data_IF_909070548418
#
_entry.id   IF_909070548418
#
_cell.length_a   1.000
_cell.length_b   1.000
_cell.length_c   1.000
_cell.angle_alpha   90.00
_cell.angle_beta   90.00
_cell.angle_gamma   90.00
#
_symmetry.space_group_name_H-M   'P 1'
#
loop_
_entity.id
_entity.type
_entity.pdbx_description
1 polymer ?
#
# COMPACT_ATOMS: atom_id res chain seq x y z
N UNK A 1 2.79 -28.83 -14.31
CA UNK A 1 2.28 -27.30 -13.89
C UNK A 1 3.72 -26.87 -13.44
N UNK A 2 3.62 -25.19 -14.29
CA UNK A 2 4.60 -24.54 -14.49
C UNK A 2 4.34 -23.40 -13.84
N UNK A 3 5.55 -23.00 -13.27
CA UNK A 3 5.41 -21.90 -12.09
C UNK A 3 5.07 -20.61 -12.67
N UNK A 4 4.38 -19.84 -11.71
CA UNK A 4 3.59 -18.25 -12.85
C UNK A 4 4.68 -17.37 -11.55
N UNK A 5 6.02 -16.80 -12.07
CA UNK A 5 6.47 -15.98 -10.93
C UNK A 5 6.58 -15.82 -9.49
N UNK A 6 5.28 -16.65 -8.91
CA UNK A 6 5.31 -16.54 -7.10
C UNK A 6 4.08 -18.02 -6.94
N UNK A 7 2.88 -18.37 -8.03
CA UNK A 7 2.35 -18.81 -7.81
C UNK A 7 1.49 -19.92 -8.91
N UNK A 8 0.45 -20.63 -8.53
CA UNK A 8 -0.69 -21.35 -9.06
C UNK A 8 -1.94 -21.00 -9.84
N UNK A 9 -1.86 -20.90 -10.57
CA UNK A 9 -3.20 -20.77 -11.84
C UNK A 9 -3.44 -22.40 -12.31
N UNK A 10 -5.66 -21.89 -12.31
CA UNK A 10 -6.26 -22.53 -12.50
C UNK A 10 -6.89 -22.21 -13.92
N UNK A 11 -7.14 -22.61 -15.26
CA UNK A 11 -7.11 -21.53 -15.96
C UNK A 11 -8.48 -23.02 -16.49
N UNK A 12 -9.99 -22.27 -17.08
CA UNK A 12 -10.91 -22.88 -17.55
C UNK A 12 -11.88 -22.17 -18.82
N UNK A 13 -13.02 -23.01 -18.76
CA UNK A 13 -13.93 -22.32 -19.04
C UNK A 13 -15.26 -21.91 -18.86
N UNK A 14 -15.19 -22.12 -17.35
CA UNK A 14 -16.55 -21.65 -16.18
C UNK A 14 -15.64 -21.31 -15.21
N UNK A 15 -15.93 -19.84 -14.57
CA UNK A 15 -15.57 -19.61 -13.13
C UNK A 15 -16.08 -20.40 -12.47
N UNK A 16 -17.07 -20.67 -12.54
CA UNK A 16 -17.62 -21.29 -11.44
C UNK A 16 -16.90 -22.62 -10.84
N UNK A 17 -16.43 -22.99 -12.20
CA UNK A 17 -15.59 -24.79 -12.01
C UNK A 17 -14.20 -24.61 -11.71
N UNK A 18 -13.41 -22.97 -11.76
CA UNK A 18 -12.50 -22.48 -11.36
C UNK A 18 -12.18 -22.59 -10.37
N UNK A 19 -13.05 -21.56 -9.38
CA UNK A 19 -13.04 -21.44 -8.42
C UNK A 19 -13.38 -22.19 -7.31
N UNK A 20 -14.60 -23.63 -7.73
CA UNK A 20 -14.50 -25.06 -7.19
C UNK A 20 -13.37 -26.22 -6.94
N UNK A 21 -12.70 -25.77 -8.15
CA UNK A 21 -10.83 -26.34 -8.33
C UNK A 21 -9.92 -25.70 -7.15
N UNK A 22 -10.03 -24.24 -7.42
CA UNK A 22 -9.03 -23.70 -6.40
C UNK A 22 -9.42 -24.02 -5.00
N UNK A 23 -10.62 -23.94 -4.21
CA UNK A 23 -11.42 -24.62 -3.44
C UNK A 23 -10.57 -25.69 -2.97
N UNK A 24 -10.04 -26.72 -3.97
CA UNK A 24 -9.83 -28.26 -3.26
C UNK A 24 -8.58 -28.26 -3.62
N UNK A 25 -7.69 -27.24 -4.12
CA UNK A 25 -6.27 -27.08 -4.53
C UNK A 25 -5.68 -27.67 -3.07
N UNK A 26 -4.71 -28.57 -2.86
CA UNK A 26 -3.65 -28.60 -1.66
C UNK A 26 -2.20 -27.96 -2.32
N UNK A 27 -1.25 -27.13 -1.69
CA UNK A 27 -0.38 -26.48 -1.68
C UNK A 27 0.23 -26.18 -0.63
N UNK A 28 1.79 -26.76 -0.54
CA UNK A 28 2.37 -26.88 0.48
C UNK A 28 3.22 -25.39 -0.36
N UNK A 29 2.99 -24.40 0.60
CA UNK A 29 4.48 -23.26 0.46
C UNK A 29 5.43 -23.50 1.04
N UNK A 30 6.69 -22.70 0.64
CA UNK A 30 7.77 -22.60 1.64
C UNK A 30 7.12 -20.76 2.36
N UNK A 31 7.19 -21.16 3.23
CA UNK A 31 6.85 -19.31 4.00
C UNK A 31 7.65 -18.83 4.92
N UNK A 32 9.19 -19.80 4.63
CA UNK A 32 10.53 -18.76 5.35
C UNK A 32 10.33 -17.62 5.16
N UNK A 33 9.89 -16.93 3.73
CA UNK A 33 9.93 -15.17 3.94
C UNK A 33 8.74 -15.18 4.15
N UNK A 34 8.17 -15.09 4.29
CA UNK A 34 6.40 -14.64 4.64
C UNK A 34 6.58 -13.58 5.80
N UNK A 35 5.96 -12.56 5.63
CA UNK A 35 5.68 -11.64 6.31
C UNK A 35 5.07 -11.77 7.93
N UNK A 36 6.00 -11.78 8.70
CA UNK A 36 5.42 -11.73 10.25
C UNK A 36 4.88 -10.30 10.95
N UNK A 37 4.42 -9.76 9.92
CA UNK A 37 4.27 -8.62 10.81
C UNK A 37 3.01 -8.87 11.27
N UNK A 38 2.72 -8.28 12.59
CA UNK A 38 1.54 -8.11 13.48
C UNK A 38 1.32 -6.90 13.81
N UNK A 39 -0.12 -6.62 13.56
CA UNK A 39 -0.59 -4.97 14.52
C UNK A 39 -0.24 -4.69 15.82
N UNK A 40 -0.60 -6.19 16.48
CA UNK A 40 -0.63 -5.68 18.00
C UNK A 40 0.83 -5.96 18.32
N UNK A 41 2.25 -6.49 17.62
CA UNK A 41 2.97 -6.10 17.85
C UNK A 41 3.92 -4.87 17.75
N UNK A 42 3.35 -4.16 16.96
CA UNK A 42 3.64 -2.82 16.13
C UNK A 42 2.70 -1.80 17.11
N UNK A 43 1.63 -1.91 18.07
CA UNK A 43 1.32 -1.35 18.81
C UNK A 43 1.94 -1.34 19.84
N UNK A 44 2.60 -2.58 20.55
CA UNK A 44 2.98 -2.83 21.92
C UNK A 44 4.48 -2.00 21.53
N UNK A 45 5.00 -2.07 20.46
CA UNK A 45 6.14 -1.24 20.49
C UNK A 45 6.16 0.75 20.31
N UNK A 46 5.10 0.75 19.88
CA UNK A 46 4.63 2.32 19.36
C UNK A 46 4.63 2.54 20.92
N UNK A 47 4.11 2.40 21.96
CA UNK A 47 4.01 2.36 23.17
C UNK A 47 5.20 2.05 24.26
N UNK A 48 6.13 1.57 23.61
CA UNK A 48 7.30 1.55 24.06
C UNK A 48 8.16 3.08 24.12
N UNK A 49 8.07 3.48 22.96
CA UNK A 49 8.88 4.50 22.41
C UNK A 49 7.89 5.85 22.53
N UNK A 50 6.31 5.76 22.75
CA UNK A 50 5.53 7.15 22.36
C UNK A 50 5.76 8.47 23.19
N UNK A 51 6.43 8.04 24.58
CA UNK A 51 6.94 9.00 25.69
C UNK A 51 8.07 9.50 25.43
N UNK A 52 8.98 9.60 24.59
CA UNK A 52 10.46 10.58 24.21
C UNK A 52 10.18 10.63 22.96
N UNK A 53 10.80 11.94 22.54
CA UNK A 53 11.00 12.34 21.16
C UNK A 53 11.84 11.31 20.32
N UNK A 54 10.84 11.10 18.81
CA UNK A 54 11.74 10.55 18.18
C UNK A 54 13.01 10.74 17.82
N UNK A 55 13.52 9.44 17.33
CA UNK A 55 14.91 9.50 16.89
C UNK A 55 14.91 10.58 16.16
N UNK A 56 14.30 11.49 14.92
CA UNK A 56 14.76 12.25 14.04
C UNK A 56 13.93 12.98 14.19
N UNK A 57 14.42 14.43 14.37
CA UNK A 57 13.43 15.63 14.16
C UNK A 57 13.23 16.10 13.06
N UNK A 58 12.16 15.78 12.87
CA UNK A 58 11.67 16.79 11.29
C UNK A 58 11.61 18.00 11.25
N UNK A 59 11.65 19.08 12.53
CA UNK A 59 11.19 20.52 13.06
C UNK A 59 11.01 20.52 14.41
N UNK A 60 11.93 21.44 14.38
CA UNK A 60 11.57 22.73 15.80
C UNK A 60 11.71 23.82 15.95
N UNK A 61 11.02 24.81 16.13
CA UNK A 61 10.71 25.65 16.47
C UNK A 61 10.11 26.94 17.72
N UNK A 62 11.10 27.80 18.17
CA UNK A 62 10.93 28.01 19.36
C UNK A 62 11.06 27.10 20.30
N UNK A 63 10.81 27.29 21.50
CA UNK A 63 10.84 26.38 22.50
C UNK A 63 10.04 26.04 23.25
N UNK A 64 9.38 24.66 22.88
CA UNK A 64 8.48 23.91 23.82
C UNK A 64 8.97 23.38 24.96
N UNK A 65 10.06 23.32 25.64
CA UNK A 65 10.44 22.87 26.56
C UNK A 65 9.91 23.81 27.98
N UNK A 66 10.12 25.13 27.69
CA UNK A 66 9.62 26.82 28.43
C UNK A 66 8.44 26.55 28.44
N UNK A 67 7.48 26.27 27.23
CA UNK A 67 6.16 26.68 27.38
C UNK A 67 5.73 25.48 28.82
N UNK A 68 6.16 23.90 28.52
CA UNK A 68 5.69 22.90 29.21
C UNK A 68 5.99 23.25 30.90
N UNK A 69 6.93 24.12 31.01
CA UNK A 69 7.67 24.53 32.42
C UNK A 69 7.15 25.30 33.32
N UNK A 70 6.26 25.86 32.59
CA UNK A 70 5.48 27.29 33.01
C UNK A 70 4.34 26.74 33.15
N UNK A 71 4.45 26.81 34.87
CA UNK A 71 3.27 26.34 35.63
C UNK A 71 1.99 27.40 35.63
N UNK A 72 1.48 28.39 34.48
CA UNK A 72 0.43 28.88 34.31
C UNK A 72 -0.39 28.45 33.04
N UNK A 73 0.51 27.10 32.37
CA UNK A 73 0.10 26.30 31.53
C UNK A 73 -0.29 25.14 31.88
N UNK A 74 -1.33 24.51 31.15
CA UNK A 74 -1.71 23.48 30.97
C UNK A 74 -1.14 22.37 30.14
N UNK A 75 -0.74 21.18 30.23
CA UNK A 75 -0.23 20.31 29.51
C UNK A 75 -1.15 19.07 29.14
N UNK A 76 -1.12 18.75 28.33
CA UNK A 76 -2.24 17.76 27.44
C UNK A 76 -1.01 16.89 26.81
N UNK A 77 -1.38 15.73 26.78
CA UNK A 77 -0.91 14.39 26.49
C UNK A 77 -1.49 13.29 25.55
N UNK A 78 -1.59 13.04 24.44
CA UNK A 78 -2.29 11.83 23.94
C UNK A 78 -1.83 11.21 23.03
N UNK A 79 -2.19 9.78 22.81
CA UNK A 79 -1.37 8.86 22.02
C UNK A 79 -2.47 8.33 21.18
N UNK A 80 -2.06 8.55 19.94
CA UNK A 80 -3.45 8.16 18.47
C UNK A 80 -2.89 7.05 17.66
N UNK A 81 -3.58 5.81 17.40
CA UNK A 81 -3.39 5.01 16.50
C UNK A 81 -4.51 5.13 15.34
N UNK A 82 -3.62 4.75 14.04
CA UNK A 82 -5.07 4.84 13.10
C UNK A 82 -4.71 3.29 12.24
N UNK A 83 -5.20 2.26 12.33
CA UNK A 83 -5.10 1.22 11.67
C UNK A 83 -4.43 1.11 10.27
N UNK A 84 -4.29 -0.23 9.94
CA UNK A 84 -4.31 -0.70 8.12
C UNK A 84 -6.30 -0.61 7.97
N UNK A 85 -5.62 -0.18 6.55
CA UNK A 85 -7.44 0.23 5.95
C UNK A 85 -7.44 -0.56 4.05
N UNK A 86 -8.28 -1.46 4.09
CA UNK A 86 -8.74 -1.60 2.86
C UNK A 86 -8.95 -1.18 1.67
N UNK A 87 -8.70 -0.98 0.52
CA UNK A 87 -9.27 -0.16 -0.39
C UNK A 87 -10.96 -0.50 -0.12
N UNK A 88 -11.50 -1.59 -0.38
CA UNK A 88 -12.66 -2.34 -0.44
C UNK A 88 -13.47 -1.71 -1.38
N UNK A 89 -13.11 -2.10 -2.87
CA UNK A 89 -13.14 -1.43 -3.85
C UNK A 89 -15.20 -2.31 -4.41
N UNK A 90 -16.09 -2.15 -4.76
CA UNK A 90 -17.26 -2.52 -4.89
C UNK A 90 -16.91 -4.01 -5.79
N UNK A 91 -16.05 -3.50 -6.92
CA UNK A 91 -15.38 -4.40 -8.19
C UNK A 91 -14.17 -4.93 -7.82
N UNK A 92 -13.95 -6.19 -7.57
CA UNK A 92 -12.95 -6.93 -7.11
C UNK A 92 -11.46 -6.64 -8.15
N UNK A 93 -10.47 -7.10 -8.01
CA UNK A 93 -9.46 -6.94 -9.12
C UNK A 93 -9.51 -7.88 -10.31
N UNK A 94 -9.65 -7.30 -11.41
CA UNK A 94 -9.79 -8.31 -12.58
C UNK A 94 -9.11 -7.40 -13.79
N UNK A 95 -9.10 -8.54 -14.98
CA UNK A 95 -8.50 -8.01 -16.08
C UNK A 95 -8.49 -9.05 -17.06
N UNK A 96 -8.44 -8.83 -18.25
CA UNK A 96 -8.64 -9.49 -19.27
C UNK A 96 -7.08 -9.49 -20.49
N UNK A 97 -6.37 -10.56 -20.65
CA UNK A 97 -5.75 -10.61 -21.30
C UNK A 97 -5.53 -11.37 -22.73
N UNK A 98 -5.04 -10.93 -23.72
CA UNK A 98 -4.55 -11.90 -24.91
C UNK A 98 -3.18 -11.88 -25.71
N UNK A 99 -2.46 -12.44 -25.13
CA UNK A 99 -1.34 -12.30 -25.75
C UNK A 99 -1.22 -13.21 -27.15
N UNK A 100 -0.59 -12.78 -27.67
CA UNK A 100 -0.14 -13.75 -28.92
C UNK A 100 1.36 -13.74 -28.93
N UNK A 101 2.14 -15.31 -29.12
CA UNK A 101 2.79 -15.61 -29.25
C UNK A 101 3.12 -15.74 -31.12
N UNK A 102 4.06 -14.54 -31.97
CA UNK A 102 3.71 -14.80 -33.37
C UNK A 102 5.45 -15.46 -33.64
N UNK A 103 5.45 -16.95 -33.04
CA UNK A 103 6.57 -17.99 -33.54
C UNK A 103 7.93 -17.09 -34.26
N UNK A 104 8.36 -18.09 -35.14
CA UNK A 104 9.39 -16.99 -36.16
C UNK A 104 9.79 -16.31 -36.50
N UNK A 105 8.67 -15.57 -36.79
CA UNK A 105 8.06 -14.90 -38.18
C UNK A 105 7.95 -13.46 -37.74
N UNK A 106 7.38 -13.37 -36.66
CA UNK A 106 6.50 -12.34 -36.01
C UNK A 106 6.30 -11.54 -34.69
N UNK A 107 6.34 -10.31 -34.49
CA UNK A 107 6.23 -10.12 -33.15
C UNK A 107 5.58 -10.24 -32.13
N UNK A 108 5.36 -10.90 -31.00
CA UNK A 108 4.35 -10.57 -29.79
C UNK A 108 3.60 -10.04 -29.56
N UNK A 109 2.49 -9.84 -29.67
CA UNK A 109 1.65 -8.70 -29.27
C UNK A 109 0.72 -8.87 -27.88
N UNK A 110 0.11 -8.17 -27.36
CA UNK A 110 -0.46 -8.31 -26.56
C UNK A 110 -2.07 -7.24 -26.09
N UNK A 111 -2.73 -7.49 -26.22
CA UNK A 111 -4.34 -6.81 -25.85
C UNK A 111 -4.76 -7.40 -24.50
N UNK A 112 -5.04 -5.62 -23.76
CA UNK A 112 -5.46 -5.78 -22.37
C UNK A 112 -6.92 -5.19 -22.54
N UNK A 113 -8.15 -5.67 -21.86
CA UNK A 113 -9.02 -4.74 -20.95
C UNK A 113 -8.95 -5.06 -19.55
N UNK A 114 -8.52 -3.87 -19.26
CA UNK A 114 -8.40 -3.29 -17.60
C UNK A 114 -8.94 -1.61 -17.03
N UNK A 115 -9.84 -2.12 -15.91
CA UNK A 115 -10.12 -1.32 -15.07
C UNK A 115 -9.28 -0.56 -14.36
N UNK A 116 -8.63 0.70 -14.91
CA UNK A 116 -7.78 1.06 -13.82
C UNK A 116 -7.47 2.71 -13.77
N UNK A 117 -6.78 2.88 -12.91
CA UNK A 117 -6.38 4.77 -13.18
C UNK A 117 -5.21 4.70 -14.11
N UNK A 118 -4.64 3.90 -13.91
CA UNK A 118 -3.27 4.34 -14.85
C UNK A 118 -2.99 3.22 -15.90
N UNK A 119 -3.62 3.41 -16.95
CA UNK A 119 -3.55 2.74 -17.87
C UNK A 119 -1.94 1.94 -18.08
N UNK A 120 -1.23 3.93 -18.39
CA UNK A 120 0.05 3.37 -19.00
C UNK A 120 1.12 2.84 -18.49
N UNK A 121 0.78 2.37 -16.99
CA UNK A 121 1.72 1.41 -16.03
C UNK A 121 1.61 0.09 -16.68
N UNK A 122 0.83 -0.42 -17.91
CA UNK A 122 0.77 -1.35 -18.00
C UNK A 122 1.92 -1.63 -19.21
N UNK A 123 2.45 -0.62 -19.78
CA UNK A 123 3.30 -0.57 -21.07
C UNK A 123 5.29 -1.36 -19.78
N UNK A 124 5.64 -0.81 -19.00
CA UNK A 124 6.53 -0.90 -18.69
C UNK A 124 6.57 -2.13 -17.76
N UNK A 125 5.23 -2.67 -17.28
CA UNK A 125 4.53 -4.19 -16.77
C UNK A 125 5.39 -5.31 -18.05
N UNK A 126 4.58 -4.99 -19.27
CA UNK A 126 4.35 -5.90 -20.29
C UNK A 126 6.07 -5.72 -20.64
N UNK A 127 7.25 -4.36 -20.81
CA UNK A 127 8.39 -4.74 -21.13
C UNK A 127 9.11 -5.68 -20.71
N UNK A 128 8.82 -5.34 -19.05
CA UNK A 128 10.25 -6.02 -18.10
C UNK A 128 9.72 -7.63 -18.02
N UNK A 129 8.80 -7.73 -18.12
CA UNK A 129 8.48 -9.26 -17.61
C UNK A 129 8.08 -10.11 -18.98
N UNK A 130 7.55 -9.34 -20.20
CA UNK A 130 7.38 -10.14 -21.50
C UNK A 130 8.26 -9.59 -22.47
N UNK A 131 9.16 -8.86 -22.39
CA UNK A 131 9.80 -8.15 -23.64
C UNK A 131 9.24 -7.30 -24.66
N UNK A 132 8.56 -6.95 -24.53
CA UNK A 132 6.88 -6.29 -25.36
C UNK A 132 7.57 -4.62 -25.00
N UNK A 133 7.66 -3.83 -26.29
CA UNK A 133 7.71 -2.69 -26.59
C UNK A 133 6.19 -2.24 -26.73
N UNK A 134 5.65 -0.85 -26.43
CA UNK A 134 4.43 0.23 -26.05
C UNK A 134 3.61 -0.09 -27.66
N UNK A 135 4.48 -0.28 -28.68
CA UNK A 135 3.62 -0.29 -30.08
C UNK A 135 2.91 -1.73 -29.99
N UNK A 136 3.78 -3.32 -29.33
CA UNK A 136 3.22 -4.66 -29.67
C UNK A 136 1.75 -4.42 -28.39
N UNK A 137 1.30 -3.25 -27.32
CA UNK A 137 0.98 -3.49 -26.44
C UNK A 137 -0.62 -2.44 -26.59
N UNK A 138 -1.82 -3.30 -27.14
CA UNK A 138 -2.72 -2.54 -26.96
C UNK A 138 -3.94 -2.48 -25.40
N UNK A 139 -4.17 -1.28 -25.13
CA UNK A 139 -5.08 -1.41 -23.60
C UNK A 139 -6.05 -0.83 -24.07
N UNK A 140 -7.26 -1.48 -23.58
CA UNK A 140 -8.67 -0.79 -23.36
C UNK A 140 -8.69 -0.84 -21.99
N UNK A 141 -9.04 0.73 -21.71
CA UNK A 141 -9.53 1.37 -20.18
C UNK A 141 -10.86 0.56 -20.35
N UNK A 142 -11.33 0.13 -19.21
CA UNK A 142 -12.67 -0.24 -18.71
C UNK A 142 -12.83 0.51 -18.16
N UNK A 143 -14.40 0.99 -17.97
CA UNK A 143 -14.81 1.30 -16.57
C UNK A 143 -14.82 0.76 -15.50
N UNK A 144 -14.66 1.59 -14.01
CA UNK A 144 -14.17 0.70 -12.89
C UNK A 144 -14.81 1.23 -11.71
N UNK A 145 -15.55 -0.05 -10.85
CA UNK A 145 -16.20 -0.26 -9.88
C UNK A 145 -15.90 1.15 -8.30
N UNK A 146 -15.07 1.32 -8.54
CA UNK A 146 -13.89 2.05 -7.38
C UNK A 146 -12.12 1.57 -7.79
N UNK A 147 -11.69 2.28 -6.56
CA UNK A 147 -10.19 2.28 -6.50
C UNK A 147 -9.79 2.15 -5.39
N UNK A 148 -9.66 3.84 -5.26
CA UNK A 148 -9.23 4.53 -4.17
C UNK A 148 -7.86 4.29 -3.81
N UNK A 149 -7.23 4.51 -5.44
CA UNK A 149 -5.56 3.85 -4.65
C UNK A 149 -5.21 2.86 -5.08
N UNK A 150 -5.79 2.21 -5.46
CA UNK A 150 -5.72 0.57 -5.35
C UNK A 150 -5.37 -0.10 -6.68
N UNK A 151 -6.02 0.41 -7.71
CA UNK A 151 -6.01 0.11 -9.13
C UNK A 151 -4.88 1.15 -9.93
N UNK A 152 -4.02 2.14 -9.20
CA UNK A 152 -2.45 1.84 -9.61
C UNK A 152 -1.57 1.05 -9.79
N UNK A 153 -1.84 -0.23 -8.86
CA UNK A 153 -0.90 -1.10 -9.07
C UNK A 153 -1.23 -2.25 -10.20
N UNK A 154 -0.36 -2.92 -10.77
CA UNK A 154 -0.54 -3.73 -11.69
C UNK A 154 -0.17 -5.28 -11.76
N UNK A 155 -0.61 -5.94 -10.22
CA UNK A 155 0.24 -7.38 -10.21
C UNK A 155 -1.15 -8.52 -10.71
N UNK A 156 -2.14 -7.77 -10.44
CA UNK A 156 -3.33 -9.01 -11.44
C UNK A 156 -3.02 -8.57 -12.79
N UNK A 157 -2.62 -7.50 -13.00
CA UNK A 157 -2.53 -7.85 -14.97
C UNK A 157 -1.11 -8.50 -14.73
N UNK A 158 0.24 -8.73 -14.32
CA UNK A 158 0.86 -9.26 -14.61
C UNK A 158 0.31 -11.19 -14.31
N UNK A 159 -0.23 -11.31 -13.58
CA UNK A 159 -1.12 -12.85 -13.29
C UNK A 159 -1.74 -12.89 -14.99
N UNK A 160 -2.46 -12.11 -15.29
CA UNK A 160 -3.10 -12.84 -16.44
C UNK A 160 -2.59 -12.62 -17.54
N UNK A 161 -1.70 -11.62 -18.05
CA UNK A 161 -0.92 -11.76 -19.12
C UNK A 161 0.04 -13.11 -18.94
N UNK A 162 0.69 -13.80 -17.80
CA UNK A 162 1.64 -14.87 -17.83
C UNK A 162 0.15 -16.01 -17.71
N UNK A 163 -0.75 -16.29 -17.65
CA UNK A 163 -1.74 -16.85 -18.16
C UNK A 163 -2.07 -17.40 -18.96
N UNK A 164 -2.08 -15.95 -19.94
CA UNK A 164 -2.81 -15.97 -21.12
C UNK A 164 -1.81 -16.14 -22.31
N UNK A 165 -0.64 -15.72 -21.81
CA UNK A 165 0.77 -16.64 -22.33
C UNK A 165 1.10 -17.71 -22.50
N UNK A 166 0.53 -18.36 -21.39
CA UNK A 166 0.90 -20.28 -21.11
C UNK A 166 -0.06 -20.69 -21.58
N UNK A 167 -1.10 -19.97 -21.51
CA UNK A 167 -2.55 -20.82 -22.18
C UNK A 167 -2.64 -20.46 -24.24
N UNK A 168 -1.90 -19.63 -24.28
CA UNK A 168 -1.98 -19.39 -25.79
C UNK A 168 -3.50 -18.81 -25.78
N UNK A 169 -4.31 -18.28 -25.31
CA UNK A 169 -5.66 -17.99 -25.42
C UNK A 169 -6.21 -16.67 -24.37
N UNK A 170 -7.16 -15.88 -24.67
CA UNK A 170 -7.55 -14.81 -24.11
C UNK A 170 -8.04 -15.45 -22.63
N UNK A 171 -7.52 -14.89 -21.84
CA UNK A 171 -7.90 -14.91 -20.20
C UNK A 171 -8.18 -13.79 -19.27
N UNK A 172 -9.72 -14.17 -19.05
CA UNK A 172 -10.33 -13.11 -17.75
C UNK A 172 -9.74 -13.53 -16.44
N UNK A 173 -9.43 -12.92 -15.63
CA UNK A 173 -9.48 -12.95 -14.51
C UNK A 173 -9.98 -12.13 -13.29
N UNK A 174 -10.23 -12.68 -12.06
CA UNK A 174 -10.99 -12.07 -11.80
C UNK A 174 -10.78 -12.79 -9.75
N UNK A 175 -10.60 -11.76 -9.41
CA UNK A 175 -10.15 -12.03 -7.87
C UNK A 175 -11.93 -12.37 -7.17
N UNK A 176 -11.66 -13.49 -6.03
CA UNK A 176 -12.74 -13.25 -5.25
C UNK A 176 -12.39 -11.74 -3.96
N UNK A 177 -13.52 -11.71 -3.53
CA UNK A 177 -13.43 -10.68 -2.49
C UNK A 177 -12.48 -10.86 -1.41
N UNK A 178 -12.81 -12.30 -0.81
CA UNK A 178 -11.06 -12.52 -0.18
C UNK A 178 -9.73 -12.48 -0.75
N UNK A 179 -9.60 -12.51 -1.96
CA UNK A 179 -8.22 -12.58 -2.71
C UNK A 179 -8.12 -11.34 -2.56
N UNK A 180 -8.81 -10.42 -3.29
CA UNK A 180 -8.59 -9.36 -2.79
C UNK A 180 -8.52 -8.17 -2.11
N UNK A 181 -9.09 -8.74 -0.55
CA UNK A 181 -8.54 -8.40 0.54
C UNK A 181 -7.09 -8.96 0.79
N UNK A 182 -7.12 -10.20 0.27
CA UNK A 182 -5.26 -10.86 1.38
C UNK A 182 -4.70 -10.01 0.77
N UNK A 183 -4.46 -9.76 -0.84
CA UNK A 183 -3.52 -9.09 -2.16
C UNK A 183 -3.77 -7.97 -1.94
N UNK A 184 -4.31 -6.76 -0.73
CA UNK A 184 -4.52 -5.75 -0.95
C UNK A 184 -3.23 -5.07 -0.70
N UNK A 185 -2.72 -3.50 -1.35
CA UNK A 185 -2.03 -3.38 -0.97
C UNK A 185 -2.44 -1.95 0.11
N UNK A 186 -2.79 -2.38 1.53
CA UNK A 186 -3.27 -1.46 2.21
C UNK A 186 -2.90 -0.08 2.46
N UNK A 187 -3.96 0.83 3.02
CA UNK A 187 -3.15 2.40 3.60
C UNK A 187 -2.39 1.33 4.82
N UNK A 188 -1.17 1.99 4.98
CA UNK A 188 0.08 1.60 6.59
C UNK A 188 -0.96 2.01 7.55
N UNK A 189 -0.74 1.69 8.68
CA UNK A 189 -1.25 1.92 9.80
C UNK A 189 0.15 2.94 10.90
N UNK A 190 -0.32 3.47 11.65
CA UNK A 190 0.70 4.46 12.05
C UNK A 190 0.43 4.94 13.38
N UNK A 191 1.10 5.94 14.41
CA UNK A 191 0.96 6.08 15.49
C UNK A 191 1.57 8.02 15.89
N UNK A 192 0.62 8.59 16.65
CA UNK A 192 1.29 9.60 16.91
C UNK A 192 0.83 9.93 18.19
N UNK A 193 1.93 10.39 18.78
CA UNK A 193 2.42 10.84 20.31
C UNK A 193 2.11 11.99 20.24
N UNK A 194 1.16 13.06 20.54
CA UNK A 194 0.76 14.36 20.56
C UNK A 194 0.96 14.93 21.79
N UNK A 195 1.56 16.02 22.40
CA UNK A 195 1.68 16.74 23.13
C UNK A 195 1.17 18.58 23.02
N UNK A 196 0.53 18.97 24.00
CA UNK A 196 0.14 20.09 23.59
C UNK A 196 0.21 21.16 24.85
N UNK A 197 0.66 22.18 24.94
CA UNK A 197 0.43 23.51 25.67
C UNK A 197 -0.42 24.32 25.75
N UNK A 198 -1.05 24.31 26.31
CA UNK A 198 -2.50 25.80 26.80
C UNK A 198 -1.96 26.76 27.69
N UNK A 199 -2.17 27.88 27.43
CA UNK A 199 -2.34 29.11 28.38
C UNK A 199 -3.69 29.49 28.60
N UNK A 200 -3.82 30.21 30.10
CA UNK A 200 -5.26 30.14 30.81
C UNK A 200 -6.04 30.74 29.98
N UNK A 201 -5.87 31.31 28.83
CA UNK A 201 -6.66 31.82 28.16
C UNK A 201 -7.32 30.79 26.91
N UNK A 202 -6.62 30.06 27.14
CA UNK A 202 -7.52 28.22 26.06
C UNK A 202 -6.75 28.26 24.83
N UNK A 203 -5.55 29.61 24.86
CA UNK A 203 -4.75 29.66 23.50
C UNK A 203 -3.32 28.63 23.23
N UNK A 204 -3.58 27.85 22.57
CA UNK A 204 -2.30 26.90 21.82
C UNK A 204 -0.63 27.78 22.36
N UNK A 205 0.40 27.62 23.26
CA UNK A 205 1.41 27.78 23.38
C UNK A 205 2.19 27.01 22.73
N UNK A 206 2.33 25.81 23.10
CA UNK A 206 3.15 24.73 22.30
C UNK A 206 2.41 23.71 21.49
N UNK A 207 3.37 22.73 20.61
CA UNK A 207 2.91 21.82 19.86
C UNK A 207 3.87 21.07 19.82
N UNK A 208 3.23 19.94 20.18
CA UNK A 208 4.88 18.46 19.69
C UNK A 208 3.93 16.98 19.26
N UNK A 209 4.66 16.88 18.36
CA UNK A 209 3.98 15.39 17.28
C UNK A 209 5.52 14.28 17.39
N UNK A 210 4.98 13.59 18.03
CA UNK A 210 6.19 12.42 17.91
C UNK A 210 4.90 11.37 16.83
N UNK A 211 5.33 11.18 15.51
CA UNK A 211 5.40 10.43 14.35
C UNK A 211 5.93 8.98 14.34
N UNK A 212 5.14 8.17 14.52
CA UNK A 212 5.79 6.98 14.30
C UNK A 212 5.46 6.10 13.28
N UNK A 213 5.84 5.57 12.44
CA UNK A 213 5.53 5.23 10.96
C UNK A 213 6.13 3.93 10.66
N UNK A 214 5.76 3.73 9.24
CA UNK A 214 6.20 2.52 8.57
C UNK A 214 7.36 2.99 7.74
N UNK A 215 8.51 2.01 7.29
CA UNK A 215 9.25 1.67 6.07
C UNK A 215 9.11 0.18 5.62
N UNK A 216 8.93 0.25 4.41
CA UNK A 216 9.54 -1.36 3.44
C UNK A 216 10.57 -1.22 2.93
N UNK A 217 11.35 -2.01 3.53
CA UNK A 217 12.96 -2.53 3.19
C UNK A 217 13.42 -1.62 2.76
N UNK A 218 13.58 -0.40 3.91
CA UNK A 218 14.03 1.17 5.11
C UNK A 218 13.63 2.45 3.78
N UNK A 219 12.72 1.62 2.67
CA UNK A 219 12.42 2.52 1.85
C UNK A 219 11.02 3.42 2.62
N UNK A 220 10.44 4.23 2.15
CA UNK A 220 9.33 5.39 2.20
C UNK A 220 7.78 4.43 1.94
N UNK A 221 6.99 4.29 2.70
CA UNK A 221 5.16 4.02 2.31
C UNK A 221 4.46 5.22 2.03
N UNK A 222 3.52 4.62 0.73
CA UNK A 222 2.77 5.90 1.02
C UNK A 222 1.43 5.72 1.63
N UNK A 223 1.19 7.04 2.36
CA UNK A 223 0.25 6.87 4.04
C UNK A 223 0.99 6.90 5.12
N UNK A 224 2.51 6.72 5.04
CA UNK A 224 3.40 7.21 5.81
C UNK A 224 4.73 8.22 6.42
N UNK A 225 3.92 9.13 5.77
CA UNK A 225 4.71 10.47 6.00
C UNK A 225 4.43 11.64 6.90
N UNK A 226 5.30 11.95 7.59
CA UNK A 226 5.22 13.81 8.50
C UNK A 226 6.09 14.39 8.05
N UNK A 227 5.29 15.77 7.57
CA UNK A 227 5.94 17.01 7.40
C UNK A 227 6.28 18.08 8.02
N UNK A 228 7.22 19.01 8.14
CA UNK A 228 7.66 20.17 8.51
C UNK A 228 6.19 20.73 8.49
N UNK A 229 5.76 20.77 7.68
CA UNK A 229 4.28 21.33 7.05
C UNK A 229 2.93 21.16 7.60
N UNK A 230 2.84 20.28 8.19
CA UNK A 230 1.79 19.59 8.85
C UNK A 230 0.64 20.60 9.43
N UNK A 231 -0.41 20.88 9.83
CA UNK A 231 -0.99 21.70 10.58
C UNK A 231 -0.90 20.39 11.57
N UNK A 232 -0.58 21.64 12.94
CA UNK A 232 -0.66 22.81 12.86
C UNK A 232 0.71 23.54 13.50
N UNK A 233 1.81 23.01 13.01
CA UNK A 233 3.14 23.07 12.79
C UNK A 233 3.96 24.33 12.65
N UNK A 234 3.20 24.56 11.53
CA UNK A 234 3.64 26.31 10.64
C UNK A 234 2.67 27.36 11.75
N UNK A 235 1.23 27.39 12.52
CA UNK A 235 1.15 28.11 12.98
C UNK A 235 1.34 28.67 14.05
N UNK A 236 1.76 27.92 14.92
CA UNK A 236 2.45 28.32 15.97
C UNK A 236 3.86 28.61 16.24
N UNK A 237 3.90 28.84 17.36
CA UNK A 237 5.34 29.88 18.05
C UNK A 237 6.59 28.44 18.26
N UNK A 238 5.90 27.75 19.02
CA UNK A 238 6.76 26.63 19.92
C UNK A 238 6.35 25.58 19.50
N UNK A 239 7.12 24.68 18.05
CA UNK A 239 6.66 23.68 18.04
C UNK A 239 7.83 22.81 17.76
N UNK A 240 7.42 20.96 18.07
CA UNK A 240 8.13 20.34 17.74
C UNK A 240 7.86 19.14 16.79
N UNK A 241 8.34 18.71 15.79
CA UNK A 241 8.08 17.39 15.27
C UNK A 241 9.22 16.33 15.41
N UNK A 242 8.45 15.18 15.14
CA UNK A 242 10.04 13.87 15.35
C UNK A 242 8.97 12.79 15.11
N UNK A 243 10.27 12.07 14.46
CA UNK A 243 9.82 10.38 13.74
C UNK A 243 10.53 9.64 14.33
N UNK A 244 10.12 8.46 14.63
CA UNK A 244 10.31 6.58 14.82
C UNK A 244 9.89 5.82 13.64
N UNK A 245 10.34 5.20 12.54
CA UNK A 245 10.42 4.40 11.49
C UNK A 245 10.26 3.28 12.31
N UNK A 246 9.51 2.25 11.99
CA UNK A 246 9.74 0.44 11.94
C UNK A 246 9.57 0.30 10.83
N UNK A 247 10.52 -0.79 9.83
CA UNK A 247 10.05 -1.33 9.23
C UNK A 247 9.51 -2.60 9.15
N UNK A 248 8.43 -2.97 8.01
CA UNK A 248 7.48 -3.73 8.25
C UNK A 248 7.78 -4.50 6.55
N UNK A 249 6.88 -6.05 6.31
CA UNK A 249 7.32 -6.92 5.29
C UNK A 249 6.14 -7.11 4.44
N UNK A 250 5.12 -6.20 5.08
CA UNK A 250 3.79 -6.10 4.31
C UNK A 250 3.87 -4.96 3.59
N UNK A 251 3.82 -5.58 2.30
CA UNK A 251 3.69 -4.67 1.07
C UNK A 251 2.75 -3.50 1.11
N UNK A 252 2.55 -2.08 0.95
CA UNK A 252 1.43 -1.06 1.46
C UNK A 252 1.36 -0.21 0.25
N UNK A 253 0.45 0.55 0.13
CA UNK A 253 -0.04 1.28 -1.22
C UNK A 253 -0.53 2.88 -0.62
N UNK A 254 -0.74 3.72 -1.57
CA UNK A 254 -1.75 4.87 -1.63
C UNK A 254 -3.25 4.25 -1.50
N UNK A 255 -3.70 4.92 -0.11
CA UNK A 255 -5.22 4.85 -0.11
C UNK A 255 -5.61 6.14 -0.18
N UNK A 256 -7.24 5.92 -0.70
CA UNK A 256 -7.14 7.99 -0.63
C UNK A 256 -7.22 8.69 0.46
N UNK A 257 -6.66 9.76 -0.14
CA UNK A 257 -6.08 10.68 0.96
C UNK A 257 -3.92 10.79 1.25
#
# INVERSE_FOLDING_TARGET
VRELSSGVALVGTSTWAVFNAKKQLRIDWDETHASKDSWTQMVSRAKQVHSQPGETIISETGDVQASYSNSNHQTIEAFYQYPFVAHLCMEPMNCTAHYKADGDQGQDTLELWIPTQAPTRAYPVAKSLFGLEQEQVKIHQMRLGGSFGRRVYSEYICEVIAMSKQVGAPVKLTWSREDDLQHDFYRVGGFQSVKGSIDRSGKIVAFEDHFIGMTYKGGRISGSGFRATEFPMLNLKNTRATKTMFDIQTPCGPWRA
#
